data_IF_165004626240
#
_entry.id   IF_165004626240
#
_cell.length_a   1.000
_cell.length_b   1.000
_cell.length_c   1.000
_cell.angle_alpha   90.00
_cell.angle_beta   90.00
_cell.angle_gamma   90.00
#
_symmetry.space_group_name_H-M   'P 1'
#
loop_
_entity.id
_entity.type
_entity.pdbx_description
1 polymer ?
#
# COMPACT_ATOMS: atom_id res chain seq x y z
N UNK A 1 -18.47 -27.73 17.69
CA UNK A 1 -17.18 -28.50 18.48
C UNK A 1 -16.17 -27.23 18.91
N UNK A 2 -16.28 -27.54 20.04
CA UNK A 2 -15.19 -26.38 20.99
C UNK A 2 -13.81 -28.04 20.98
N UNK A 3 -12.99 -27.30 19.81
CA UNK A 3 -11.61 -28.04 20.43
C UNK A 3 -11.05 -27.74 21.16
N UNK A 4 -10.70 -28.48 22.05
CA UNK A 4 -9.88 -28.22 23.00
C UNK A 4 -8.25 -27.71 23.12
N UNK A 5 -8.02 -26.84 22.77
CA UNK A 5 -6.19 -26.97 22.56
C UNK A 5 -5.51 -26.59 23.71
N UNK A 6 -4.27 -27.14 24.21
CA UNK A 6 -4.15 -26.74 25.50
C UNK A 6 -3.71 -25.09 25.65
N UNK A 7 -3.65 -24.86 26.86
CA UNK A 7 -4.07 -23.53 27.43
C UNK A 7 -2.43 -22.89 26.73
N UNK A 8 -1.46 -23.52 27.31
CA UNK A 8 -0.41 -22.52 26.75
C UNK A 8 -0.18 -22.38 25.21
N UNK A 9 -1.15 -22.76 23.99
CA UNK A 9 -1.07 -22.67 22.97
C UNK A 9 -1.33 -21.25 22.66
N UNK A 10 -2.70 -20.47 23.70
CA UNK A 10 -2.80 -19.29 22.96
C UNK A 10 -2.36 -18.34 23.48
N UNK A 11 -1.08 -18.48 24.92
CA UNK A 11 -0.05 -17.61 25.40
C UNK A 11 1.07 -17.55 24.23
N UNK A 12 1.51 -18.43 23.85
CA UNK A 12 2.92 -18.68 22.52
C UNK A 12 2.30 -18.05 21.16
N UNK A 13 1.15 -18.55 20.64
CA UNK A 13 0.63 -18.00 19.44
C UNK A 13 -0.55 -17.44 19.32
N UNK A 14 -0.63 -16.43 20.27
CA UNK A 14 -1.67 -16.15 20.17
C UNK A 14 -3.33 -16.55 20.18
N UNK A 15 -4.30 -15.86 19.55
CA UNK A 15 -6.09 -16.36 20.24
C UNK A 15 -5.96 -17.68 18.79
N UNK A 16 -6.31 -18.76 19.22
CA UNK A 16 -6.70 -19.74 17.97
C UNK A 16 -7.52 -19.49 16.75
N UNK A 17 -8.70 -18.33 17.54
CA UNK A 17 -9.89 -18.03 16.51
C UNK A 17 -9.25 -16.03 16.25
N UNK A 18 -9.20 -15.79 15.01
CA UNK A 18 -9.25 -14.47 14.72
C UNK A 18 -10.21 -13.77 16.05
N UNK A 19 -10.10 -12.87 17.17
CA UNK A 19 -10.92 -12.45 17.72
C UNK A 19 -12.04 -11.95 16.52
N UNK A 20 -13.53 -11.44 17.28
CA UNK A 20 -14.35 -11.03 16.47
C UNK A 20 -14.34 -10.17 16.20
N UNK A 21 -13.53 -9.40 15.56
CA UNK A 21 -13.18 -7.72 15.41
C UNK A 21 -14.54 -6.90 15.36
N UNK A 22 -14.82 -6.48 16.60
CA UNK A 22 -15.63 -5.54 16.93
C UNK A 22 -14.69 -4.54 16.74
N UNK A 23 -14.68 -3.55 15.31
CA UNK A 23 -14.43 -2.06 15.14
C UNK A 23 -14.69 -1.21 16.08
N UNK A 24 -13.96 -0.91 17.11
CA UNK A 24 -13.93 0.45 17.85
C UNK A 24 -13.30 1.26 17.43
N UNK A 25 -13.68 2.54 17.31
CA UNK A 25 -12.89 3.98 16.62
C UNK A 25 -12.36 4.49 17.48
N UNK A 26 -11.97 3.51 19.00
CA UNK A 26 -11.40 4.26 19.87
C UNK A 26 -9.91 3.27 19.82
N UNK A 27 -8.85 4.33 20.18
CA UNK A 27 -7.16 4.12 19.86
C UNK A 27 -6.76 2.52 21.42
N UNK A 28 -6.42 1.83 21.25
CA UNK A 28 -5.64 1.24 19.80
C UNK A 28 -6.17 0.83 18.54
N UNK A 29 -7.07 0.16 18.84
CA UNK A 29 -7.84 -0.90 18.00
C UNK A 29 -8.54 -0.32 16.54
N UNK A 30 -8.35 0.98 16.49
CA UNK A 30 -8.99 1.68 15.31
C UNK A 30 -7.25 2.70 14.39
N UNK A 31 -6.36 1.52 14.92
CA UNK A 31 -5.02 1.45 13.90
C UNK A 31 -4.70 -0.07 13.30
N UNK A 32 -4.24 -0.11 12.75
CA UNK A 32 -3.59 -1.55 12.14
C UNK A 32 -2.26 -1.24 10.70
N UNK A 33 -1.46 -2.45 11.00
CA UNK A 33 -0.20 -1.76 10.08
C UNK A 33 -0.30 -3.19 8.97
N UNK A 34 -0.02 -3.46 8.03
CA UNK A 34 -0.27 -4.43 6.85
C UNK A 34 1.28 -4.08 5.76
N UNK A 35 2.00 -5.53 5.64
CA UNK A 35 3.25 -5.16 4.50
C UNK A 35 2.53 -5.51 3.18
N UNK A 36 2.97 -4.78 2.90
CA UNK A 36 1.99 -5.23 1.36
C UNK A 36 2.84 -3.99 0.38
N UNK A 37 2.89 -4.57 -1.15
CA UNK A 37 3.64 -4.11 -2.24
C UNK A 37 2.18 -2.95 -2.42
N UNK A 38 1.72 -1.83 -2.74
CA UNK A 38 0.67 -1.47 -2.79
C UNK A 38 0.04 -0.84 -4.81
N UNK A 39 1.31 -1.64 -5.54
CA UNK A 39 1.28 -1.39 -6.27
C UNK A 39 1.29 -2.53 -7.10
N UNK A 40 0.00 -3.41 -7.71
CA UNK A 40 -0.33 -4.84 -8.36
C UNK A 40 0.66 -4.47 -9.24
N UNK A 41 0.74 -5.90 -9.50
CA UNK A 41 1.62 -6.82 -10.44
C UNK A 41 1.30 -6.09 -12.04
N UNK A 42 0.10 -6.25 -12.36
CA UNK A 42 -0.42 -6.03 -13.70
C UNK A 42 -1.95 -5.21 -13.30
N UNK A 43 -2.39 -4.80 -14.91
CA UNK A 43 -3.74 -3.83 -14.19
C UNK A 43 -4.89 -4.41 -14.84
N UNK A 44 -5.24 -6.10 -15.10
CA UNK A 44 -6.05 -6.63 -14.67
C UNK A 44 -6.45 -6.87 -13.21
N UNK A 45 -5.75 -6.33 -12.38
CA UNK A 45 -5.88 -6.97 -10.90
C UNK A 45 -6.68 -5.79 -10.26
N UNK A 46 -6.51 -4.72 -11.08
CA UNK A 46 -7.18 -3.71 -10.57
C UNK A 46 -9.10 -3.56 -10.52
N UNK A 47 -9.39 -4.71 -11.51
CA UNK A 47 -10.92 -4.73 -11.52
C UNK A 47 -11.08 -5.69 -10.03
N UNK A 48 -10.39 -6.08 -9.38
CA UNK A 48 -11.07 -6.61 -8.00
C UNK A 48 -10.74 -5.59 -7.12
N UNK A 49 -10.29 -4.26 -7.11
CA UNK A 49 -10.01 -3.30 -5.86
C UNK A 49 -11.72 -3.19 -5.75
N UNK A 50 -11.77 -3.00 -4.73
CA UNK A 50 -13.43 -2.62 -3.94
C UNK A 50 -13.33 -0.88 -3.31
N UNK A 51 -14.37 -0.36 -3.32
CA UNK A 51 -13.93 0.65 -2.11
C UNK A 51 -13.92 0.66 -0.86
N UNK A 52 -12.74 1.03 -0.33
CA UNK A 52 -12.77 0.74 1.29
C UNK A 52 -12.84 1.78 1.93
N UNK A 53 -11.86 3.17 1.25
CA UNK A 53 -11.74 3.94 2.35
C UNK A 53 -12.24 5.33 1.73
N UNK A 54 -12.36 6.42 2.91
CA UNK A 54 -13.06 7.57 2.61
C UNK A 54 -11.22 8.44 2.42
N UNK A 55 -10.58 8.56 2.82
CA UNK A 55 -9.32 9.37 2.45
C UNK A 55 -8.25 7.95 2.51
N UNK A 56 -7.28 8.53 1.04
CA UNK A 56 -5.92 7.93 1.03
C UNK A 56 -4.70 8.99 1.37
N UNK A 57 -3.74 8.85 2.14
CA UNK A 57 -2.49 9.37 2.17
C UNK A 57 -1.63 8.78 1.39
N UNK A 58 -0.51 9.51 0.45
CA UNK A 58 0.66 9.01 -0.24
C UNK A 58 1.68 9.66 0.21
N UNK A 59 2.19 9.97 0.96
CA UNK A 59 2.97 11.17 1.61
C UNK A 59 4.63 10.68 1.51
N UNK A 60 5.39 11.74 0.33
CA UNK A 60 6.62 11.29 0.04
C UNK A 60 7.28 9.93 -0.47
N UNK A 61 5.82 9.05 -1.00
CA UNK A 61 6.20 8.07 -1.69
C UNK A 61 6.31 7.73 -2.93
N UNK A 62 5.85 8.82 -4.01
CA UNK A 62 5.83 8.73 -5.53
C UNK A 62 6.89 8.63 -5.81
N UNK A 63 8.22 8.92 -5.41
CA UNK A 63 9.69 8.51 -6.60
C UNK A 63 9.90 7.41 -6.12
N UNK A 64 9.82 7.15 -4.89
CA UNK A 64 10.14 5.20 -4.65
C UNK A 64 8.77 4.59 -5.84
N UNK A 65 7.95 4.85 -5.80
CA UNK A 65 6.87 3.77 -7.02
C UNK A 65 7.49 3.94 -8.01
N UNK A 66 7.67 5.64 -8.71
CA UNK A 66 8.20 5.95 -9.98
C UNK A 66 9.56 5.23 -10.04
N UNK A 67 10.46 5.10 -9.32
CA UNK A 67 11.88 4.65 -10.01
C UNK A 67 11.67 2.96 -9.95
N UNK A 68 10.76 2.37 -8.59
CA UNK A 68 10.71 0.59 -9.24
C UNK A 68 10.01 0.29 -9.82
N UNK A 69 8.78 1.07 -10.24
CA UNK A 69 7.72 0.50 -11.17
C UNK A 69 7.45 1.38 -12.52
N UNK A 70 8.27 2.12 -12.69
CA UNK A 70 8.54 3.09 -13.66
C UNK A 70 7.11 4.02 -14.01
N UNK A 71 6.52 4.59 -15.37
CA UNK A 71 5.33 5.14 -15.36
C UNK A 71 4.26 4.29 -15.60
N UNK A 72 4.38 2.90 -15.44
CA UNK A 72 3.48 1.99 -15.44
C UNK A 72 3.04 1.86 -14.25
N UNK A 73 3.83 1.74 -13.15
CA UNK A 73 3.63 0.93 -11.91
C UNK A 73 3.00 2.79 -10.80
N UNK A 74 3.34 3.63 -11.85
CA UNK A 74 3.14 4.72 -10.92
C UNK A 74 1.64 5.52 -11.66
N UNK A 75 1.13 5.16 -12.64
CA UNK A 75 0.04 5.02 -13.56
C UNK A 75 -0.92 3.98 -12.20
N UNK A 76 -0.52 3.29 -12.10
CA UNK A 76 -1.73 1.79 -12.02
C UNK A 76 -1.47 2.37 -10.44
N UNK A 77 -0.91 2.42 -9.63
CA UNK A 77 -0.40 3.34 -8.24
C UNK A 77 -1.84 4.19 -8.19
N UNK A 78 -1.79 5.71 -9.10
CA UNK A 78 -3.01 6.50 -9.19
C UNK A 78 -4.59 5.31 -9.28
N UNK A 79 -4.71 4.87 -10.59
CA UNK A 79 -5.88 3.96 -10.52
C UNK A 79 -5.94 3.37 -9.30
N UNK A 80 -5.52 2.56 -8.83
CA UNK A 80 -5.48 1.46 -7.68
C UNK A 80 -6.21 2.49 -6.44
N UNK A 81 -5.61 3.80 -5.95
CA UNK A 81 -6.06 4.46 -5.36
C UNK A 81 -7.33 4.84 -5.30
N UNK A 82 -7.66 5.20 -6.74
CA UNK A 82 -9.02 5.71 -7.11
C UNK A 82 -9.77 5.24 -7.03
N UNK A 83 -9.51 3.67 -7.53
CA UNK A 83 -11.09 2.82 -6.98
C UNK A 83 -10.66 2.10 -5.84
N UNK A 84 -10.00 2.31 -4.96
CA UNK A 84 -9.81 2.13 -3.42
C UNK A 84 -11.01 2.87 -2.80
N UNK A 85 -10.72 3.95 -3.12
CA UNK A 85 -11.79 5.55 -2.63
C UNK A 85 -13.17 4.91 -2.82
N UNK A 86 -14.06 5.30 -1.65
CA UNK A 86 -15.18 5.30 -1.85
C UNK A 86 -15.68 6.68 -2.84
N UNK A 87 -17.44 6.70 -3.46
CA UNK A 87 -17.62 7.97 -3.61
C UNK A 87 -17.25 9.28 -3.34
N UNK A 88 -16.91 10.49 -3.34
CA UNK A 88 -16.66 11.95 -2.44
C UNK A 88 -15.10 11.67 -1.58
N UNK A 89 -14.43 10.42 -1.84
CA UNK A 89 -13.22 10.12 -0.61
C UNK A 89 -12.15 11.18 -1.28
N UNK A 90 -11.56 11.33 -0.65
CA UNK A 90 -10.23 12.39 -0.54
C UNK A 90 -8.88 11.48 -0.97
N UNK A 91 -8.28 11.63 -1.89
CA UNK A 91 -6.81 11.05 -2.24
C UNK A 91 -5.76 12.36 -1.57
N UNK A 92 -4.90 12.41 -1.03
CA UNK A 92 -4.09 13.75 0.18
C UNK A 92 -2.65 12.95 -0.82
N UNK A 93 -2.27 13.98 -1.55
CA UNK A 93 -0.85 13.47 -2.43
C UNK A 93 0.44 14.21 -1.91
N UNK A 94 1.43 13.86 -1.22
CA UNK A 94 2.86 14.55 -1.39
C UNK A 94 3.38 14.12 -2.39
N UNK A 95 3.65 14.92 -4.01
CA UNK A 95 4.94 13.99 -4.20
C UNK A 95 6.11 14.96 -4.01
N UNK A 96 7.06 13.95 -4.77
CA UNK A 96 8.84 14.28 -4.38
C UNK A 96 9.17 15.57 -5.37
N UNK A 97 9.95 16.34 -5.52
CA UNK A 97 10.21 16.92 -6.97
C UNK A 97 10.87 15.89 -7.48
N UNK A 98 11.15 16.47 -8.47
CA UNK A 98 12.11 15.57 -9.93
C UNK A 98 13.63 15.47 -9.51
N UNK A 99 14.15 17.00 -8.73
CA UNK A 99 15.44 17.05 -9.03
C UNK A 99 16.07 15.81 -8.06
N UNK A 100 15.40 15.55 -6.97
CA UNK A 100 15.68 14.38 -5.80
C UNK A 100 15.56 13.27 -6.78
N UNK A 101 15.72 12.79 -7.67
CA UNK A 101 15.23 11.10 -8.47
C UNK A 101 16.61 11.07 -9.01
N UNK A 102 17.27 11.90 -9.65
CA UNK A 102 19.10 11.79 -9.63
C UNK A 102 19.70 11.03 -9.08
N UNK A 103 20.07 11.28 -7.87
CA UNK A 103 20.50 11.12 -6.47
C UNK A 103 20.43 9.56 -6.82
N UNK A 104 19.25 8.94 -6.83
CA UNK A 104 18.38 7.61 -6.30
C UNK A 104 18.58 6.79 -7.63
N UNK A 105 18.65 7.06 -9.18
CA UNK A 105 18.44 6.49 -10.14
C UNK A 105 18.73 5.80 -10.31
N UNK A 106 20.21 5.00 -9.74
CA UNK A 106 21.65 4.54 -9.78
C UNK A 106 20.78 3.26 -8.96
N UNK A 107 19.74 3.46 -8.23
CA UNK A 107 19.86 2.34 -7.08
C UNK A 107 18.12 1.05 -7.54
N UNK A 108 17.77 1.03 -8.96
CA UNK A 108 17.40 0.62 -9.72
C UNK A 108 18.07 0.22 -11.03
N UNK A 109 18.60 -1.19 -11.28
CA UNK A 109 19.46 -1.85 -12.38
C UNK A 109 18.78 -1.86 -13.64
N UNK A 110 17.26 -0.97 -13.71
CA UNK A 110 16.59 -0.98 -14.89
C UNK A 110 17.04 -0.23 -15.95
N UNK A 111 18.01 -0.48 -17.06
CA UNK A 111 18.64 0.31 -18.40
C UNK A 111 17.12 1.50 -18.69
N UNK A 112 16.07 1.44 -18.23
CA UNK A 112 15.05 2.44 -18.49
C UNK A 112 15.21 3.92 -17.70
N UNK A 113 16.04 3.62 -16.39
CA UNK A 113 16.39 5.18 -15.95
C UNK A 113 17.83 5.53 -16.13
N UNK A 114 18.73 5.17 -16.80
CA UNK A 114 19.68 6.67 -17.72
C UNK A 114 19.13 7.39 -18.60
N UNK A 115 18.23 6.66 -19.28
CA UNK A 115 17.11 7.70 -20.59
C UNK A 115 16.69 8.98 -19.63
N UNK A 116 16.16 8.76 -18.24
CA UNK A 116 15.31 9.87 -17.47
C UNK A 116 15.96 10.50 -17.07
N UNK A 117 17.26 9.81 -16.44
CA UNK A 117 17.68 11.30 -15.44
C UNK A 117 18.64 12.20 -16.12
N UNK A 118 18.82 11.94 -17.73
CA UNK A 118 19.40 12.25 -18.68
C UNK A 118 18.80 13.96 -19.45
N UNK A 119 17.75 13.39 -18.99
CA UNK A 119 16.53 14.71 -19.49
C UNK A 119 16.47 15.74 -18.52
#
# INVERSE_FOLDING_TARGET
IVGGFPASFAQRYGPVSAPLTTFSTKFPDNIWFRCENYVLEKDELLDAVKEEYDVIMALSITKWIHLNWGDAGIKRFFKRVYRHLRPGGLFILEPQSFETYKKRAKLTASSLFIAYADK
#
